data_IF_928683348116
#
_entry.id   IF_928683348116
#
_cell.length_a   1.000
_cell.length_b   1.000
_cell.length_c   1.000
_cell.angle_alpha   90.00
_cell.angle_beta   90.00
_cell.angle_gamma   90.00
#
_symmetry.space_group_name_H-M   'P 1'
#
loop_
_entity.id
_entity.type
_entity.pdbx_description
1 polymer ?
#
# COMPACT_ATOMS: atom_id res chain seq x y z
N UNK A 1 32.53 -7.93 -47.55
CA UNK A 1 31.29 -7.37 -46.85
C UNK A 1 31.24 -7.04 -45.25
N UNK A 2 32.85 -7.72 -44.68
CA UNK A 2 32.78 -7.14 -42.75
C UNK A 2 33.57 -6.06 -43.01
N UNK A 3 34.58 -4.94 -43.97
CA UNK A 3 34.98 -4.17 -44.12
C UNK A 3 34.22 -2.95 -44.02
N UNK A 4 32.91 -3.20 -44.99
CA UNK A 4 32.08 -2.20 -44.93
C UNK A 4 31.19 -2.00 -43.44
N UNK A 5 31.41 -2.83 -42.83
CA UNK A 5 30.50 -2.60 -41.04
C UNK A 5 30.82 -1.94 -40.37
N UNK A 6 32.30 -1.46 -40.29
CA UNK A 6 33.21 -0.96 -39.84
C UNK A 6 33.73 0.55 -40.12
N UNK A 7 33.11 0.92 -41.16
CA UNK A 7 33.20 1.94 -41.96
C UNK A 7 32.26 2.76 -41.31
N UNK A 8 31.01 2.36 -40.88
CA UNK A 8 30.01 3.49 -40.03
C UNK A 8 30.35 3.67 -39.20
N UNK A 9 30.51 4.78 -38.54
CA UNK A 9 31.04 5.44 -37.14
C UNK A 9 29.35 5.37 -36.26
N UNK A 10 28.65 5.24 -36.65
CA UNK A 10 27.30 4.97 -35.73
C UNK A 10 27.29 3.43 -35.62
N UNK A 11 27.95 2.48 -36.57
CA UNK A 11 27.66 0.54 -36.32
C UNK A 11 28.49 1.03 -35.37
N UNK A 12 29.55 1.52 -35.67
CA UNK A 12 31.18 0.75 -34.41
C UNK A 12 30.85 1.75 -33.01
N UNK A 13 29.99 2.68 -32.97
CA UNK A 13 29.58 2.77 -31.35
C UNK A 13 28.67 2.70 -31.06
N UNK A 14 27.95 1.95 -31.96
CA UNK A 14 26.41 1.23 -31.36
C UNK A 14 27.31 -0.26 -30.76
N UNK A 15 28.63 -0.70 -30.99
CA UNK A 15 29.14 -1.82 -30.92
C UNK A 15 30.02 -1.33 -29.91
N UNK A 16 30.79 -0.58 -30.03
CA UNK A 16 31.82 -0.25 -28.42
C UNK A 16 30.58 0.66 -27.37
N UNK A 17 29.35 0.61 -27.78
CA UNK A 17 28.52 1.16 -26.28
C UNK A 17 28.00 -0.38 -25.83
N UNK A 18 28.19 -1.74 -26.80
CA UNK A 18 27.05 -2.42 -26.22
C UNK A 18 27.98 -3.70 -26.25
N UNK A 19 28.89 -3.71 -25.01
CA UNK A 19 30.19 -4.40 -24.79
C UNK A 19 29.33 -5.06 -23.57
N UNK A 20 30.15 -6.56 -23.53
CA UNK A 20 29.70 -7.49 -22.55
C UNK A 20 28.02 -8.02 -22.40
N UNK A 21 27.32 -7.41 -23.99
CA UNK A 21 25.65 -7.41 -23.54
C UNK A 21 25.01 -6.30 -22.62
N UNK A 22 25.96 -5.22 -22.04
CA UNK A 22 25.69 -4.34 -21.78
C UNK A 22 25.55 -3.08 -22.06
N UNK A 23 24.72 -1.70 -22.00
CA UNK A 23 25.15 -0.58 -22.35
C UNK A 23 26.34 -0.01 -21.71
N UNK A 24 28.11 0.36 -22.03
CA UNK A 24 28.58 1.33 -21.18
C UNK A 24 28.01 1.94 -20.15
N UNK A 25 26.82 2.68 -20.14
CA UNK A 25 26.23 3.97 -19.79
C UNK A 25 25.75 3.05 -17.88
N UNK A 26 25.33 1.30 -18.44
CA UNK A 26 24.37 0.73 -17.66
C UNK A 26 24.98 0.09 -16.62
N UNK A 27 26.66 -0.58 -17.03
CA UNK A 27 27.95 -0.89 -16.53
C UNK A 27 27.89 -0.79 -15.07
N UNK A 28 27.86 0.17 -14.25
CA UNK A 28 28.27 0.78 -13.31
C UNK A 28 26.57 0.55 -12.43
N UNK A 29 25.89 0.91 -12.74
CA UNK A 29 24.55 0.53 -12.45
C UNK A 29 23.89 -1.19 -12.03
N UNK A 30 24.41 -1.24 -13.14
CA UNK A 30 23.98 -3.03 -13.33
C UNK A 30 24.69 -3.81 -12.54
N UNK A 31 26.45 -3.25 -12.50
CA UNK A 31 27.35 -3.60 -11.14
C UNK A 31 26.43 -3.86 -9.90
N UNK A 32 25.93 -2.50 -9.59
CA UNK A 32 25.25 -2.08 -8.19
C UNK A 32 24.43 -3.13 -8.13
N UNK A 33 23.54 -3.41 -9.03
CA UNK A 33 22.14 -3.96 -8.49
C UNK A 33 22.45 -5.30 -8.53
N UNK A 34 23.46 -5.99 -9.06
CA UNK A 34 24.02 -7.04 -8.48
C UNK A 34 24.37 -7.45 -7.51
N UNK A 35 25.41 -6.07 -6.82
CA UNK A 35 25.92 -6.42 -5.33
C UNK A 35 24.81 -6.40 -4.90
N UNK A 36 23.85 -5.79 -4.93
CA UNK A 36 22.59 -5.42 -3.23
C UNK A 36 21.81 -7.01 -3.21
N UNK A 37 22.06 -7.07 -2.30
CA UNK A 37 21.14 -8.64 -1.67
C UNK A 37 19.79 -8.54 -1.53
N UNK A 38 19.35 -6.98 -1.15
CA UNK A 38 17.58 -7.19 -1.07
C UNK A 38 16.81 -6.59 -2.05
N UNK A 39 15.99 -7.26 -2.08
CA UNK A 39 15.66 -7.02 -3.41
C UNK A 39 14.66 -5.68 -3.56
N UNK A 40 14.09 -5.38 -2.68
CA UNK A 40 13.30 -3.87 -2.26
C UNK A 40 14.27 -2.76 -2.77
N UNK A 41 15.52 -2.80 -2.13
CA UNK A 41 16.70 -1.53 -2.63
C UNK A 41 16.98 -1.50 -3.66
N UNK A 42 16.92 -2.99 -4.38
CA UNK A 42 17.21 -2.88 -6.10
C UNK A 42 15.60 -2.42 -6.96
N UNK A 43 14.60 -2.35 -6.32
CA UNK A 43 13.15 -1.25 -6.84
C UNK A 43 13.43 -0.78 -6.75
N UNK A 44 13.35 0.03 -5.66
CA UNK A 44 13.70 1.39 -5.59
C UNK A 44 14.42 2.27 -6.60
N UNK A 45 15.62 1.58 -6.57
CA UNK A 45 16.81 2.15 -7.60
C UNK A 45 16.12 1.99 -8.76
N UNK A 46 15.80 0.63 -9.17
CA UNK A 46 14.91 1.16 -10.99
C UNK A 46 14.14 2.33 -10.70
N UNK A 47 13.10 2.28 -9.85
CA UNK A 47 11.98 3.18 -10.21
C UNK A 47 12.82 4.93 -9.87
N UNK A 48 13.69 4.83 -9.11
CA UNK A 48 14.64 6.33 -9.25
C UNK A 48 15.52 6.51 -10.83
N UNK A 49 15.80 5.49 -10.74
CA UNK A 49 16.32 5.55 -12.19
C UNK A 49 15.59 5.95 -13.45
N UNK A 50 13.97 5.50 -13.24
CA UNK A 50 13.54 6.72 -14.70
C UNK A 50 13.60 7.96 -14.30
N UNK A 51 13.80 8.18 -12.96
CA UNK A 51 13.11 10.20 -13.17
C UNK A 51 14.85 10.38 -13.42
N UNK A 52 15.38 10.03 -12.81
CA UNK A 52 16.98 10.46 -12.78
C UNK A 52 17.60 10.24 -14.23
N UNK A 53 17.39 9.27 -15.08
CA UNK A 53 18.60 8.83 -16.14
C UNK A 53 16.95 9.10 -17.04
N UNK A 54 15.80 9.24 -16.98
CA UNK A 54 15.20 8.95 -18.05
C UNK A 54 14.58 7.79 -18.67
N UNK A 55 13.06 7.41 -19.48
CA UNK A 55 12.51 6.25 -19.87
C UNK A 55 13.28 5.70 -20.91
N UNK A 56 14.36 6.27 -21.48
CA UNK A 56 15.20 5.51 -22.26
C UNK A 56 16.32 4.86 -21.73
N UNK A 57 16.62 5.10 -20.46
CA UNK A 57 17.80 4.18 -19.63
C UNK A 57 17.51 2.85 -19.20
N UNK A 58 16.10 3.24 -18.30
CA UNK A 58 15.32 1.91 -18.27
C UNK A 58 14.68 1.08 -19.77
N UNK A 59 14.55 1.60 -20.93
CA UNK A 59 14.12 0.38 -22.32
C UNK A 59 15.19 -0.09 -22.32
N UNK A 60 16.61 -0.10 -22.27
CA UNK A 60 18.23 -0.14 -22.50
C UNK A 60 18.65 -1.40 -21.05
N UNK A 61 18.16 -1.09 -20.17
CA UNK A 61 18.13 -1.46 -19.02
C UNK A 61 17.02 -3.16 -19.12
N UNK A 62 15.99 -2.81 -19.21
CA UNK A 62 15.29 -3.87 -20.00
C UNK A 62 15.74 -4.93 -20.81
N UNK A 63 16.28 -4.40 -22.14
CA UNK A 63 17.01 -4.97 -23.42
C UNK A 63 18.00 -6.23 -22.53
N UNK A 64 19.19 -5.22 -21.80
CA UNK A 64 20.02 -6.12 -21.19
C UNK A 64 19.56 -6.96 -19.97
N UNK A 65 19.11 -6.39 -19.08
CA UNK A 65 19.04 -7.32 -18.27
C UNK A 65 17.63 -7.23 -17.72
N UNK A 66 16.65 -8.38 -18.38
CA UNK A 66 15.30 -8.45 -17.94
C UNK A 66 14.98 -9.11 -16.32
N UNK A 67 16.29 -9.43 -15.96
CA UNK A 67 15.89 -10.34 -14.42
C UNK A 67 16.09 -9.13 -13.68
N UNK A 68 16.39 -8.17 -13.74
CA UNK A 68 15.91 -7.05 -12.75
C UNK A 68 14.92 -6.41 -12.46
N UNK A 69 13.91 -6.72 -13.94
CA UNK A 69 12.63 -6.44 -13.40
C UNK A 69 11.70 -7.32 -12.75
N UNK A 70 11.78 -7.70 -11.63
CA UNK A 70 10.80 -8.25 -10.91
C UNK A 70 9.15 -7.93 -10.66
N UNK A 71 8.50 -8.30 -10.28
CA UNK A 71 7.30 -7.93 -9.40
C UNK A 71 7.38 -6.76 -8.00
N UNK A 72 8.66 -6.93 -7.79
CA UNK A 72 8.78 -6.15 -6.73
C UNK A 72 9.28 -4.61 -7.51
N UNK A 73 9.58 -4.44 -8.49
CA UNK A 73 9.52 -3.22 -9.01
C UNK A 73 8.08 -2.37 -9.11
N UNK A 74 7.16 -3.23 -9.58
CA UNK A 74 5.93 -2.97 -9.83
C UNK A 74 5.32 -2.25 -8.30
N UNK A 75 5.23 -3.27 -7.73
CA UNK A 75 4.97 -3.22 -5.76
C UNK A 75 5.48 -1.69 -5.36
N UNK A 76 6.64 -1.95 -5.55
CA UNK A 76 7.77 -0.57 -5.27
C UNK A 76 7.57 0.36 -5.79
N UNK A 77 6.96 0.76 -6.99
CA UNK A 77 6.47 2.02 -7.69
C UNK A 77 4.67 2.79 -7.59
N UNK A 78 4.04 1.36 -6.74
CA UNK A 78 2.79 1.58 -6.61
C UNK A 78 3.02 2.36 -4.90
N UNK A 79 3.58 1.53 -4.46
CA UNK A 79 4.07 1.58 -2.94
C UNK A 79 4.17 3.65 -2.84
N UNK A 80 5.15 4.17 -3.87
CA UNK A 80 5.53 4.80 -3.90
C UNK A 80 5.02 6.39 -4.94
N UNK A 81 3.84 5.33 -5.37
CA UNK A 81 2.53 6.73 -5.88
C UNK A 81 3.06 6.74 -7.74
N UNK A 82 4.23 6.23 -8.17
CA UNK A 82 5.16 6.21 -9.77
C UNK A 82 3.98 6.01 -10.79
N UNK A 83 2.38 6.54 -10.78
CA UNK A 83 1.90 5.70 -11.80
C UNK A 83 2.59 5.85 -13.25
N UNK A 84 3.23 6.89 -13.75
CA UNK A 84 4.22 7.55 -15.09
C UNK A 84 4.93 6.18 -15.02
N UNK A 85 5.91 5.24 -14.09
CA UNK A 85 6.72 4.16 -13.68
C UNK A 85 5.75 2.89 -14.47
N UNK A 86 5.06 3.30 -13.73
CA UNK A 86 3.56 2.03 -13.87
C UNK A 86 2.78 1.96 -14.85
N UNK A 87 2.68 3.14 -15.40
CA UNK A 87 2.09 3.40 -16.97
C UNK A 87 3.23 2.78 -18.00
N UNK A 88 4.33 3.27 -17.88
CA UNK A 88 5.63 2.29 -18.76
C UNK A 88 5.87 1.25 -18.88
N UNK A 89 5.43 1.02 -17.48
CA UNK A 89 5.80 -0.86 -17.33
C UNK A 89 5.08 -1.60 -17.30
N UNK A 90 3.56 -1.68 -17.40
CA UNK A 90 2.49 -1.42 -18.55
C UNK A 90 2.56 -1.64 -19.97
N UNK A 91 2.93 -0.83 -20.59
CA UNK A 91 3.26 -0.83 -21.97
C UNK A 91 4.06 -2.02 -22.55
N UNK A 92 4.99 -2.31 -21.47
CA UNK A 92 6.14 -3.26 -21.76
C UNK A 92 6.46 -4.07 -21.19
N UNK A 93 6.27 -4.55 -19.81
CA UNK A 93 6.54 -5.80 -18.95
C UNK A 93 4.77 -6.16 -18.58
N UNK A 94 3.67 -6.61 -19.48
CA UNK A 94 2.42 -6.53 -18.46
C UNK A 94 2.25 -7.50 -17.45
N UNK A 95 3.18 -8.90 -17.93
CA UNK A 95 3.36 -9.59 -17.06
C UNK A 95 3.69 -9.50 -15.44
N UNK A 96 4.11 -8.58 -15.01
CA UNK A 96 4.60 -8.39 -13.78
C UNK A 96 4.14 -7.62 -12.45
N UNK A 97 2.75 -7.48 -13.21
CA UNK A 97 1.82 -6.83 -12.23
C UNK A 97 0.80 -8.06 -11.64
N UNK A 98 0.50 -8.10 -10.08
CA UNK A 98 0.00 -8.75 -9.56
C UNK A 98 -1.16 -8.25 -8.73
N UNK A 99 -1.82 -8.67 -8.16
CA UNK A 99 -2.63 -8.46 -6.73
C UNK A 99 -2.24 -7.30 -5.89
N UNK A 100 -0.80 -7.56 -6.04
CA UNK A 100 -0.41 -6.64 -4.94
C UNK A 100 -0.04 -5.51 -5.34
N UNK A 101 0.11 -4.91 -6.53
CA UNK A 101 0.23 -3.58 -6.87
C UNK A 101 -0.90 -2.97 -6.63
N UNK A 102 -2.50 -3.21 -6.65
CA UNK A 102 -3.57 -2.25 -5.74
C UNK A 102 -3.56 -2.30 -4.66
N UNK A 103 -3.39 -3.30 -3.55
CA UNK A 103 -2.86 -3.75 -2.65
C UNK A 103 -1.87 -2.52 -1.88
N UNK A 104 -0.74 -2.48 -2.00
CA UNK A 104 -0.15 -1.22 -1.89
C UNK A 104 -0.28 0.11 -2.40
N UNK A 105 -0.89 0.16 -3.40
CA UNK A 105 -1.43 1.52 -4.14
C UNK A 105 -2.49 1.62 -2.61
N UNK A 106 -3.48 1.35 -2.49
CA UNK A 106 -4.09 1.32 -1.46
C UNK A 106 -3.69 1.42 0.11
N UNK A 107 -2.89 0.81 0.48
CA UNK A 107 -2.16 1.05 1.92
C UNK A 107 -1.08 2.22 1.81
N UNK A 108 -0.78 2.95 0.78
CA UNK A 108 -0.34 4.41 1.10
C UNK A 108 -0.84 5.34 0.32
N UNK A 109 -2.36 5.25 -0.06
CA UNK A 109 -3.08 6.06 -0.47
C UNK A 109 -3.22 6.83 -2.11
N UNK A 110 -3.44 6.15 -2.86
CA UNK A 110 -2.94 6.12 -4.15
C UNK A 110 -3.63 6.27 -5.15
N UNK A 111 -4.84 6.91 -4.89
CA UNK A 111 -5.98 6.50 -5.11
C UNK A 111 -5.93 7.01 -7.26
N UNK A 112 -5.66 7.94 -7.88
CA UNK A 112 -5.14 7.86 -8.91
C UNK A 112 -4.50 6.47 -9.68
N UNK A 113 -3.88 6.08 -8.71
CA UNK A 113 -3.32 4.53 -9.55
C UNK A 113 -4.21 3.60 -9.06
N UNK A 114 -5.00 3.46 -8.32
CA UNK A 114 -6.24 1.94 -8.26
C UNK A 114 -7.01 2.30 -9.19
N UNK A 115 -7.09 3.36 -9.72
CA UNK A 115 -7.93 3.90 -10.85
C UNK A 115 -7.29 3.04 -12.15
N UNK A 116 -6.09 3.99 -12.46
CA UNK A 116 -5.16 3.43 -13.69
C UNK A 116 -5.65 1.87 -13.51
N UNK A 117 -5.18 1.05 -12.11
CA UNK A 117 -5.13 -0.34 -12.18
C UNK A 117 -6.31 -1.09 -12.28
N UNK A 118 -7.78 -0.58 -11.98
CA UNK A 118 -8.91 -1.21 -12.24
C UNK A 118 -9.12 -0.98 -13.76
N UNK A 119 -8.98 0.64 -14.37
CA UNK A 119 -9.80 0.48 -15.52
C UNK A 119 -8.68 -0.17 -17.09
N UNK A 120 -7.61 -0.32 -16.38
CA UNK A 120 -6.38 -0.74 -17.49
C UNK A 120 -5.94 -2.55 -17.45
N UNK A 121 -6.41 -2.72 -16.31
CA UNK A 121 -6.08 -4.07 -15.99
C UNK A 121 -7.11 -5.11 -15.14
N UNK A 122 -6.73 -6.27 -15.43
CA UNK A 122 -7.60 -7.47 -14.92
C UNK A 122 -7.47 -8.56 -13.28
N UNK A 123 -6.10 -8.24 -13.02
CA UNK A 123 -5.68 -9.12 -11.63
C UNK A 123 -6.09 -8.25 -10.34
N UNK A 124 -6.74 -7.43 -10.52
CA UNK A 124 -7.88 -6.92 -9.29
C UNK A 124 -6.84 -6.89 -7.64
N UNK A 125 -7.51 -7.09 -7.33
CA UNK A 125 -7.00 -6.97 -5.26
C UNK A 125 -7.42 -8.04 -4.59
N UNK A 126 -6.92 -7.83 -3.14
CA UNK A 126 -7.34 -8.80 -2.18
C UNK A 126 -8.14 -7.67 -1.87
N UNK A 127 -8.34 -8.49 0.06
CA UNK A 127 -9.16 -7.89 0.83
C UNK A 127 -8.34 -6.96 1.49
N UNK A 128 -6.83 -7.09 1.45
CA UNK A 128 -5.57 -6.22 1.94
C UNK A 128 -6.31 -4.86 1.42
N UNK A 129 -6.46 -4.80 -0.03
CA UNK A 129 -6.71 -3.08 -0.23
C UNK A 129 -7.39 -2.50 0.23
N UNK A 130 -8.29 -3.40 0.76
CA UNK A 130 -9.69 -2.39 1.34
C UNK A 130 -9.37 -2.03 2.95
N UNK A 131 -8.99 -3.10 3.78
CA UNK A 131 -8.47 -3.14 5.07
C UNK A 131 -6.90 -2.09 5.24
N UNK A 132 -6.54 -2.22 4.36
CA UNK A 132 -5.18 -1.10 4.50
C UNK A 132 -5.57 0.03 4.28
N UNK A 133 -6.13 0.88 2.88
CA UNK A 133 -6.88 1.78 2.99
C UNK A 133 -8.23 2.53 4.51
N UNK A 134 -8.44 1.38 5.01
CA UNK A 134 -9.15 1.82 6.18
C UNK A 134 -8.31 2.30 7.11
N UNK A 135 -7.51 1.15 7.31
CA UNK A 135 -6.36 1.70 8.63
C UNK A 135 -5.27 3.36 8.27
N UNK A 136 -5.37 3.24 6.87
CA UNK A 136 -4.61 4.31 6.51
C UNK A 136 -5.72 5.42 6.64
N UNK A 137 -7.30 5.55 6.73
CA UNK A 137 -8.32 6.48 7.07
C UNK A 137 -8.50 6.96 5.15
N UNK A 138 -8.30 6.29 4.04
CA UNK A 138 -8.22 7.09 3.16
C UNK A 138 -9.53 6.54 2.37
N UNK A 139 -10.69 7.50 2.92
CA UNK A 139 -12.22 6.91 2.74
C UNK A 139 -12.59 7.25 1.33
N UNK A 140 -11.80 7.70 0.31
CA UNK A 140 -11.71 7.92 -1.14
C UNK A 140 -11.76 6.85 -1.73
N UNK A 141 -10.73 6.03 -1.34
CA UNK A 141 -9.86 4.36 -1.65
C UNK A 141 -10.94 3.51 -1.24
N UNK A 142 -11.19 3.56 -0.19
CA UNK A 142 -12.46 2.31 0.57
C UNK A 142 -13.50 3.19 0.12
N UNK A 143 -14.55 4.08 -0.61
CA UNK A 143 -15.41 4.10 -1.49
C UNK A 143 -15.22 3.71 -2.69
N UNK A 144 -13.75 3.78 -3.26
CA UNK A 144 -14.17 3.15 -4.78
C UNK A 144 -13.68 1.71 -4.55
N UNK A 145 -13.42 1.07 -3.67
CA UNK A 145 -13.21 -0.24 -3.85
C UNK A 145 -14.30 -0.79 -3.57
N UNK A 146 -15.57 -0.42 -2.42
CA UNK A 146 -16.57 -0.49 -2.38
C UNK A 146 -17.57 -0.66 -3.99
N UNK A 147 -17.52 0.26 -4.30
CA UNK A 147 -18.80 0.64 -5.52
C UNK A 147 -17.95 -0.38 -6.98
N UNK A 148 -16.71 -0.76 -7.11
CA UNK A 148 -16.10 -1.05 -7.93
C UNK A 148 -15.74 -2.58 -7.74
N UNK A 149 -15.08 -2.39 -6.85
CA UNK A 149 -14.59 -4.18 -6.61
C UNK A 149 -15.35 -5.19 -5.55
N UNK A 150 -15.08 -6.67 -5.79
CA UNK A 150 -16.13 -7.57 -5.21
C UNK A 150 -15.20 -8.64 -4.20
N UNK A 151 -13.94 -8.15 -4.09
CA UNK A 151 -12.88 -8.45 -3.15
C UNK A 151 -13.55 -8.31 -1.38
N UNK A 152 -14.33 -7.38 -1.02
CA UNK A 152 -14.55 -6.88 -0.10
C UNK A 152 -13.64 -6.24 0.72
N UNK A 153 -13.68 -6.91 2.34
CA UNK A 153 -12.69 -6.56 3.27
C UNK A 153 -13.22 -7.39 4.51
N UNK A 154 -12.13 -7.12 5.37
CA UNK A 154 -12.37 -8.02 7.01
C UNK A 154 -12.65 -7.57 7.70
N UNK A 155 -13.14 -7.74 9.16
CA UNK A 155 -13.18 -7.26 10.14
C UNK A 155 -12.22 -6.22 11.02
N UNK A 156 -10.74 -6.89 10.12
CA UNK A 156 -9.78 -5.83 10.36
C UNK A 156 -9.49 -4.30 9.66
N UNK A 157 -10.68 -4.03 8.79
CA UNK A 157 -10.67 -2.87 8.01
C UNK A 157 -11.88 -2.06 9.04
N UNK A 158 -12.30 -2.26 9.86
CA UNK A 158 -13.22 -1.58 10.64
C UNK A 158 -12.60 -1.62 12.17
N UNK A 159 -11.64 -2.49 12.52
CA UNK A 159 -10.88 -2.34 13.62
C UNK A 159 -9.31 -1.55 13.56
N UNK A 160 -8.48 -1.63 12.70
CA UNK A 160 -7.20 -0.55 12.12
C UNK A 160 -8.34 0.78 12.04
N UNK A 161 -9.19 0.80 11.42
CA UNK A 161 -9.56 2.73 11.02
C UNK A 161 -10.04 3.02 12.71
N UNK A 162 -10.87 1.79 13.37
CA UNK A 162 -10.60 2.71 14.55
C UNK A 162 -9.79 2.41 15.69
N UNK A 163 -8.58 1.70 15.68
CA UNK A 163 -7.34 1.54 15.52
C UNK A 163 -6.65 3.17 15.79
N UNK A 164 -7.12 3.90 14.70
CA UNK A 164 -6.20 4.70 14.12
C UNK A 164 -7.47 5.89 14.30
N UNK A 165 -8.44 5.84 15.20
CA UNK A 165 -9.19 7.26 14.80
C UNK A 165 -10.24 8.19 13.69
N UNK A 166 -9.91 7.20 13.09
CA UNK A 166 -10.70 6.95 11.64
C UNK A 166 -12.43 6.86 11.25
N UNK A 167 -12.95 7.95 12.22
CA UNK A 167 -14.23 8.00 12.25
C UNK A 167 -14.93 7.72 11.41
N UNK A 168 -15.09 8.52 9.49
CA UNK A 168 -15.44 8.65 8.71
C UNK A 168 -15.45 7.52 8.01
N UNK A 169 -14.50 6.85 8.37
CA UNK A 169 -13.89 5.25 7.57
C UNK A 169 -14.91 4.43 8.67
N UNK A 170 -15.31 4.31 9.41
CA UNK A 170 -15.69 3.41 10.65
C UNK A 170 -17.02 3.51 10.02
N UNK A 171 -17.70 4.71 9.88
CA UNK A 171 -19.30 5.36 9.83
C UNK A 171 -19.74 4.44 8.36
N UNK A 172 -18.97 5.02 7.31
CA UNK A 172 -18.43 3.80 5.99
C UNK A 172 -18.73 2.80 6.21
N UNK A 173 -17.61 1.95 6.63
CA UNK A 173 -17.95 0.57 6.77
C UNK A 173 -19.14 0.08 7.58
N UNK A 174 -19.42 0.68 8.80
CA UNK A 174 -20.70 0.49 9.41
C UNK A 174 -21.67 0.60 8.70
N UNK A 175 -22.04 1.70 7.69
CA UNK A 175 -23.68 1.75 6.92
C UNK A 175 -23.31 0.82 5.49
N UNK A 176 -22.26 0.54 5.34
CA UNK A 176 -22.28 0.02 3.45
C UNK A 176 -21.30 -1.28 3.34
N UNK A 177 -21.21 -1.81 4.66
CA UNK A 177 -20.38 -3.36 4.74
C UNK A 177 -21.15 -4.03 5.47
N UNK A 178 -20.76 -5.33 5.72
CA UNK A 178 -21.43 -6.39 6.88
C UNK A 178 -20.69 -7.17 7.37
N UNK A 179 -19.21 -7.22 6.75
CA UNK A 179 -18.14 -7.85 7.67
C UNK A 179 -18.45 -7.68 9.13
N UNK A 180 -18.72 -6.12 9.60
CA UNK A 180 -18.43 -6.02 11.02
C UNK A 180 -16.98 -5.59 11.62
N UNK A 181 -16.95 -5.46 12.97
CA UNK A 181 -15.69 -5.28 13.63
C UNK A 181 -15.81 -6.43 14.37
N UNK A 182 -14.41 -6.92 15.22
CA UNK A 182 -14.28 -7.24 16.66
C UNK A 182 -14.82 -6.26 17.76
N UNK A 183 -13.99 -6.59 18.91
CA UNK A 183 -14.20 -6.35 20.39
C UNK A 183 -12.83 -5.41 20.49
N UNK A 184 -12.08 -5.79 19.09
CA UNK A 184 -10.66 -4.56 19.28
C UNK A 184 -10.85 -3.37 19.02
N UNK A 185 -12.17 -3.42 18.04
CA UNK A 185 -12.26 -1.53 17.71
C UNK A 185 -12.32 -0.84 18.60
N UNK A 186 -13.33 -1.31 19.92
CA UNK A 186 -13.18 -0.22 21.10
C UNK A 186 -11.59 -0.62 21.87
N UNK A 187 -11.09 -1.54 21.89
CA UNK A 187 -10.25 -2.43 22.83
C UNK A 187 -9.22 -1.42 22.48
N UNK A 188 -8.72 -1.03 21.13
CA UNK A 188 -7.66 -0.44 20.54
C UNK A 188 -8.23 0.97 20.47
N UNK A 189 -9.08 1.73 19.85
CA UNK A 189 -9.39 3.15 19.85
C UNK A 189 -9.82 3.84 21.41
N UNK A 190 -9.66 3.26 22.26
CA UNK A 190 -9.84 3.27 23.54
C UNK A 190 -7.98 3.20 24.36
N UNK A 191 -7.41 2.42 23.81
CA UNK A 191 -5.80 2.22 24.01
C UNK A 191 -5.22 3.47 23.21
N UNK A 192 -5.71 4.32 21.90
CA UNK A 192 -5.15 5.53 21.20
C UNK A 192 -6.07 6.53 22.00
N UNK A 193 -6.87 6.57 22.53
CA UNK A 193 -7.28 8.01 23.09
C UNK A 193 -8.25 8.51 21.73
N UNK A 194 -9.31 7.63 21.55
CA UNK A 194 -10.16 8.04 19.96
C UNK A 194 -11.89 7.91 20.53
N UNK A 195 -11.89 8.71 21.29
CA UNK A 195 -13.39 8.57 22.17
C UNK A 195 -14.64 9.17 21.14
N UNK A 196 -14.17 9.82 19.96
CA UNK A 196 -15.40 9.89 19.09
C UNK A 196 -15.51 8.81 18.40
N UNK A 197 -14.66 7.66 18.27
CA UNK A 197 -14.78 6.37 17.66
C UNK A 197 -15.42 5.35 18.26
N UNK A 198 -15.26 5.07 19.92
CA UNK A 198 -15.96 4.79 21.17
C UNK A 198 -17.48 4.49 20.59
N UNK A 199 -17.43 6.12 20.98
CA UNK A 199 -18.93 6.53 21.01
C UNK A 199 -19.84 6.36 19.94
N UNK A 200 -19.36 6.35 18.77
CA UNK A 200 -19.83 5.52 17.78
C UNK A 200 -20.15 4.39 17.82
N UNK A 201 -19.08 3.44 18.04
CA UNK A 201 -19.28 2.26 17.92
C UNK A 201 -20.16 1.58 19.11
N UNK A 202 -20.19 2.24 20.47
CA UNK A 202 -20.79 1.94 21.53
C UNK A 202 -22.17 1.96 21.26
N UNK A 203 -22.76 2.99 20.75
CA UNK A 203 -24.23 3.28 20.13
C UNK A 203 -24.43 2.26 19.10
N UNK A 204 -24.08 1.66 18.11
CA UNK A 204 -24.24 1.29 16.63
C UNK A 204 -23.91 0.07 16.88
N UNK A 205 -23.11 -0.29 17.30
CA UNK A 205 -22.57 -2.06 17.50
C UNK A 205 -23.12 -2.44 18.79
N UNK A 206 -22.67 -4.13 18.66
CA UNK A 206 -23.15 -4.98 19.85
C UNK A 206 -22.11 -5.68 20.20
N UNK A 207 -20.72 -5.96 19.23
CA UNK A 207 -19.72 -6.32 19.84
C UNK A 207 -19.17 -6.21 21.56
N UNK A 208 -19.30 -4.77 21.98
CA UNK A 208 -19.12 -4.52 22.76
C UNK A 208 -17.31 -4.43 23.07
N UNK A 209 -16.44 -4.15 24.11
CA UNK A 209 -15.68 -3.87 24.27
C UNK A 209 -15.09 -5.35 25.80
N UNK A 210 -13.50 -5.53 25.65
CA UNK A 210 -13.07 -5.92 26.90
C UNK A 210 -12.36 -5.27 28.03
N UNK A 211 -12.10 -5.79 29.04
CA UNK A 211 -11.41 -5.32 30.14
C UNK A 211 -9.77 -4.33 29.26
N UNK A 212 -9.44 -4.33 28.45
CA UNK A 212 -8.07 -3.84 27.82
C UNK A 212 -8.74 -2.53 27.65
N UNK A 213 -9.47 -2.10 26.91
CA UNK A 213 -9.95 -0.75 26.87
C UNK A 213 -9.77 0.09 27.75
N UNK A 214 -10.17 -0.20 28.82
CA UNK A 214 -10.11 0.98 30.17
C UNK A 214 -8.71 0.77 30.83
N UNK A 215 -7.91 -0.54 30.89
CA UNK A 215 -6.83 -0.58 31.44
C UNK A 215 -5.23 -0.01 30.60
N UNK A 216 -5.67 0.13 28.92
CA UNK A 216 -4.64 0.24 27.94
C UNK A 216 -4.78 1.68 27.43
N UNK A 217 -6.41 2.27 27.89
CA UNK A 217 -6.54 3.90 28.41
C UNK A 217 -6.10 4.27 29.41
N UNK A 218 -5.79 3.72 30.59
CA UNK A 218 -5.60 4.43 31.77
C UNK A 218 -3.87 4.03 31.78
N UNK A 219 -3.21 3.05 31.34
CA UNK A 219 -1.69 3.25 31.03
C UNK A 219 -1.06 4.10 29.96
N UNK A 220 -1.96 4.45 28.80
CA UNK A 220 -1.44 5.42 28.15
C UNK A 220 -2.34 6.71 28.48
N UNK A 221 -2.88 6.72 29.94
CA UNK A 221 -3.01 8.12 30.26
C UNK A 221 -3.85 8.72 29.62
N UNK A 222 -4.99 8.47 29.08
CA UNK A 222 -6.01 8.74 28.13
C UNK A 222 -7.40 9.03 28.97
N UNK A 223 -7.13 9.80 30.08
CA UNK A 223 -8.12 10.31 31.33
C UNK A 223 -9.39 10.76 30.66
N UNK A 224 -9.58 11.11 29.53
CA UNK A 224 -11.03 11.57 28.44
C UNK A 224 -11.74 10.42 28.29
N UNK A 225 -10.89 9.39 27.76
CA UNK A 225 -11.48 7.92 27.60
C UNK A 225 -12.11 7.65 28.60
N UNK A 226 -11.31 7.54 30.10
CA UNK A 226 -11.56 6.74 31.65
C UNK A 226 -13.16 7.55 31.48
N UNK A 227 -13.26 9.21 31.71
CA UNK A 227 -14.29 9.38 31.64
C UNK A 227 -15.31 9.40 31.00
N UNK A 228 -15.40 9.06 30.15
CA UNK A 228 -16.37 8.32 28.68
C UNK A 228 -17.13 7.75 28.89
N UNK A 229 -15.75 6.35 29.44
CA UNK A 229 -16.14 5.13 30.00
C UNK A 229 -17.53 5.18 31.07
N UNK A 230 -16.84 6.20 32.25
CA UNK A 230 -17.91 6.35 33.35
C UNK A 230 -19.00 6.66 33.06
N UNK A 231 -19.27 8.13 32.50
CA UNK A 231 -20.35 8.74 31.94
C UNK A 231 -21.02 8.03 31.17
N UNK A 232 -20.84 7.48 29.98
CA UNK A 232 -21.36 6.64 28.82
C UNK A 232 -21.73 4.98 28.92
N UNK A 233 -20.97 4.52 29.63
CA UNK A 233 -20.27 3.34 29.87
C UNK A 233 -20.43 2.82 30.97
N UNK A 234 -21.53 3.12 31.98
CA UNK A 234 -21.45 3.14 33.31
C UNK A 234 -21.36 1.26 33.95
N UNK A 235 -22.14 0.75 33.24
CA UNK A 235 -22.02 -0.78 33.37
C UNK A 235 -20.59 -1.36 33.49
N UNK A 236 -19.79 -0.99 32.86
CA UNK A 236 -18.82 -1.49 31.79
C UNK A 236 -17.47 -0.87 32.76
N UNK A 237 -17.69 0.21 33.02
CA UNK A 237 -17.14 1.19 34.01
C UNK A 237 -17.40 0.38 35.32
N UNK A 238 -18.41 -0.07 35.94
CA UNK A 238 -18.28 -0.80 37.23
C UNK A 238 -17.27 -2.18 36.84
N UNK A 239 -18.09 -2.91 36.22
CA UNK A 239 -17.11 -3.95 35.87
C UNK A 239 -15.38 -4.00 36.14
N UNK A 240 -15.05 -2.89 35.40
CA UNK A 240 -13.81 -2.89 35.35
C UNK A 240 -12.92 -2.00 36.47
N UNK A 241 -13.98 -1.76 37.44
CA UNK A 241 -12.97 -1.09 38.24
C UNK A 241 -13.27 -2.06 39.91
N UNK A 242 -14.39 -2.88 39.66
CA UNK A 242 -14.62 -3.77 40.43
C UNK A 242 -13.26 -4.35 40.91
N UNK A 243 -12.77 -4.47 42.42
CA UNK A 243 -11.77 -5.45 43.28
C UNK A 243 -12.55 -6.48 43.17
#
# INVERSE_FOLDING_TARGET
MAHVVLGNADVRNAIFCYQDGVYEELRSFVHQMRCLKKEFIRAECIVSAYYNKGPSFLSRLMRCCPELFTNEVCDCAARLGKLDVLKYLHQYQSHLFTTNVMDEAATFGHLELIKFLHYERSEGCTTSAMDSAAEGGYLDIVMFLHEFRNEGCTDDAMDAAAMNGHLDVVEFLHWNRHEGCTRGAIDYAASNGHVHVIDFLANHRYEGCTRNAYYDAMNNRHTHVMEYFRDHMPEYYRFVTAT
#
